data_IF_681196839974
#
_entry.id   IF_681196839974
#
_cell.length_a   1.000
_cell.length_b   1.000
_cell.length_c   1.000
_cell.angle_alpha   90.00
_cell.angle_beta   90.00
_cell.angle_gamma   90.00
#
_symmetry.space_group_name_H-M   'P 1'
#
loop_
_entity.id
_entity.type
_entity.pdbx_description
1 polymer ?
#
# COMPACT_ATOMS: atom_id res chain seq x y z
N UNK A 1 -18.68 50.00 34.25
CA UNK A 1 -18.04 49.09 34.92
C UNK A 1 -18.13 47.52 34.49
N UNK A 2 -19.25 46.94 35.13
CA UNK A 2 -19.60 45.54 34.99
C UNK A 2 -19.88 45.22 33.03
N UNK A 3 -20.77 46.00 32.61
CA UNK A 3 -20.80 45.55 31.38
C UNK A 3 -19.40 45.31 30.45
N UNK A 4 -18.78 46.47 30.58
CA UNK A 4 -17.11 46.12 30.08
C UNK A 4 -16.57 44.68 30.42
N UNK A 5 -16.47 44.27 31.81
CA UNK A 5 -15.87 43.04 32.19
C UNK A 5 -17.00 42.15 31.71
N UNK A 6 -18.41 42.09 31.20
CA UNK A 6 -18.80 40.83 30.87
C UNK A 6 -18.33 40.64 29.62
N UNK A 7 -18.46 41.84 28.83
CA UNK A 7 -17.81 41.66 27.44
C UNK A 7 -16.41 40.79 27.03
N UNK A 8 -15.55 41.64 27.98
CA UNK A 8 -14.21 41.10 28.04
C UNK A 8 -14.14 39.42 28.38
N UNK A 9 -14.77 39.12 29.20
CA UNK A 9 -14.88 37.68 29.89
C UNK A 9 -15.63 36.73 28.58
N UNK A 10 -16.95 37.33 27.73
CA UNK A 10 -16.99 36.57 26.77
C UNK A 10 -16.03 36.51 25.83
N UNK A 11 -15.64 37.56 25.41
CA UNK A 11 -14.93 37.52 23.85
C UNK A 11 -13.21 36.79 24.35
N UNK A 12 -13.08 36.59 25.76
CA UNK A 12 -11.96 35.33 26.13
C UNK A 12 -12.37 34.32 26.27
N UNK A 13 -13.40 34.02 26.50
CA UNK A 13 -13.94 32.63 26.42
C UNK A 13 -14.72 32.23 24.94
N UNK A 14 -14.74 33.22 24.27
CA UNK A 14 -15.14 32.56 22.82
C UNK A 14 -14.01 32.45 22.00
N UNK A 15 -12.73 33.28 22.24
CA UNK A 15 -11.13 32.98 22.13
C UNK A 15 -10.97 31.68 21.90
N UNK A 16 -10.99 31.25 23.67
CA UNK A 16 -10.17 30.29 23.71
C UNK A 16 -10.78 29.07 23.21
N UNK A 17 -11.91 28.70 23.10
CA UNK A 17 -13.09 28.05 22.71
C UNK A 17 -12.41 27.60 21.27
N UNK A 18 -12.23 28.32 20.47
CA UNK A 18 -11.61 28.57 18.92
C UNK A 18 -10.40 27.89 19.09
N UNK A 19 -9.42 28.87 19.77
CA UNK A 19 -8.10 27.85 19.87
C UNK A 19 -8.33 26.67 20.17
N UNK A 20 -8.60 26.22 20.86
CA UNK A 20 -8.65 24.62 21.55
C UNK A 20 -9.73 23.59 20.26
N UNK A 21 -10.35 24.59 19.34
CA UNK A 21 -11.28 23.78 18.65
C UNK A 21 -10.07 23.77 17.36
N UNK A 22 -9.53 24.32 17.19
CA UNK A 22 -8.22 24.61 15.99
C UNK A 22 -7.59 23.15 16.35
N UNK A 23 -6.75 23.50 17.42
CA UNK A 23 -5.83 22.58 17.99
C UNK A 23 -6.40 21.03 17.68
N UNK A 24 -7.44 20.81 18.12
CA UNK A 24 -7.81 19.65 17.98
C UNK A 24 -8.29 19.29 16.58
N UNK A 25 -8.91 20.23 15.67
CA UNK A 25 -9.15 19.72 14.32
C UNK A 25 -7.59 19.49 13.12
N UNK A 26 -6.45 20.42 13.68
CA UNK A 26 -5.25 20.48 12.97
C UNK A 26 -4.55 18.91 13.46
N UNK A 27 -4.65 18.04 14.73
CA UNK A 27 -4.03 17.51 15.29
C UNK A 27 -5.16 16.28 14.93
N UNK A 28 -6.19 15.83 14.55
CA UNK A 28 -6.92 14.63 14.33
C UNK A 28 -7.06 14.53 12.81
N UNK A 29 -7.06 15.30 11.89
CA UNK A 29 -7.82 15.87 10.43
C UNK A 29 -6.78 16.69 10.17
N UNK A 30 -5.46 17.33 10.43
CA UNK A 30 -4.59 17.46 9.72
C UNK A 30 -4.93 19.01 8.99
N UNK A 31 -4.62 19.83 8.30
CA UNK A 31 -4.89 21.14 8.29
C UNK A 31 -5.68 21.27 6.77
N UNK A 32 -7.29 21.94 7.07
CA UNK A 32 -8.31 21.45 5.78
C UNK A 32 -7.68 21.74 4.37
N UNK A 33 -6.67 22.22 4.54
CA UNK A 33 -5.98 22.52 3.07
C UNK A 33 -5.17 21.74 1.83
N UNK A 34 -5.17 20.45 3.21
CA UNK A 34 -4.55 19.37 2.02
C UNK A 34 -5.56 18.20 1.23
N UNK A 35 -6.94 18.25 1.46
CA UNK A 35 -7.90 17.63 0.60
C UNK A 35 -7.82 18.32 -1.10
N UNK A 36 -6.43 17.74 -1.71
CA UNK A 36 -7.29 18.27 -3.29
C UNK A 36 -7.75 17.39 -4.05
N UNK A 37 -8.79 17.69 -4.09
CA UNK A 37 -9.75 16.48 -5.20
C UNK A 37 -8.80 16.38 -6.46
N UNK A 38 -8.57 14.85 -6.07
CA UNK A 38 -8.04 14.27 -7.57
C UNK A 38 -8.88 13.22 -8.15
N UNK A 39 -9.26 13.93 -9.15
CA UNK A 39 -9.93 12.69 -10.55
C UNK A 39 -9.20 11.70 -11.25
N UNK A 40 -9.48 10.19 -10.72
CA UNK A 40 -8.88 8.91 -11.46
C UNK A 40 -9.94 8.84 -12.46
N UNK A 41 -8.92 8.47 -13.55
CA UNK A 41 -9.98 7.60 -15.00
C UNK A 41 -9.86 6.02 -14.22
N UNK A 42 -10.86 5.93 -13.27
CA UNK A 42 -11.48 4.43 -13.02
C UNK A 42 -12.27 3.55 -14.06
N UNK A 43 -11.25 2.51 -14.54
CA UNK A 43 -11.97 1.37 -15.30
C UNK A 43 -12.08 0.11 -14.44
N UNK A 44 -13.41 -0.27 -14.25
CA UNK A 44 -13.78 -1.20 -13.93
C UNK A 44 -13.66 -2.33 -14.41
N UNK A 45 -12.58 -2.59 -15.15
CA UNK A 45 -13.08 -3.28 -15.97
C UNK A 45 -11.21 -3.74 -16.57
N UNK A 46 -10.50 -3.07 -16.05
CA UNK A 46 -8.79 -2.85 -16.59
C UNK A 46 -8.08 -4.17 -15.77
N UNK A 47 -9.01 -4.28 -14.22
CA UNK A 47 -8.31 -5.42 -13.48
C UNK A 47 -8.61 -7.10 -14.37
N UNK A 48 -9.49 -7.24 -14.81
CA UNK A 48 -9.60 -8.05 -15.95
C UNK A 48 -9.12 -8.34 -16.98
N UNK A 49 -8.45 -7.32 -17.82
CA UNK A 49 -7.35 -6.98 -18.75
C UNK A 49 -6.14 -7.18 -19.12
N UNK A 50 -5.50 -6.63 -17.77
CA UNK A 50 -4.59 -6.76 -16.72
C UNK A 50 -4.04 -7.99 -16.71
N UNK A 51 -5.00 -8.68 -15.91
CA UNK A 51 -4.79 -10.26 -15.22
C UNK A 51 -4.67 -11.43 -16.34
N UNK A 52 -4.91 -11.15 -17.27
CA UNK A 52 -4.53 -11.63 -18.55
C UNK A 52 -3.27 -11.49 -19.09
N UNK A 53 -2.93 -10.25 -19.43
CA UNK A 53 -1.58 -9.99 -20.17
C UNK A 53 -0.67 -10.38 -18.68
N UNK A 54 -0.66 -9.73 -17.46
CA UNK A 54 -0.02 -10.68 -16.07
C UNK A 54 0.38 -12.20 -16.19
N UNK A 55 -0.56 -13.09 -16.17
CA UNK A 55 -0.26 -14.45 -16.59
C UNK A 55 0.14 -14.93 -17.51
N UNK A 56 0.01 -14.12 -19.02
CA UNK A 56 0.89 -14.40 -19.95
C UNK A 56 2.26 -14.43 -19.87
N UNK A 57 2.87 -13.41 -19.22
CA UNK A 57 3.81 -12.98 -18.80
C UNK A 57 4.80 -13.88 -17.86
N UNK A 58 4.10 -13.99 -16.96
CA UNK A 58 4.43 -14.06 -15.18
C UNK A 58 4.12 -15.85 -15.04
N UNK A 59 3.01 -16.29 -16.23
CA UNK A 59 3.11 -17.72 -15.43
C UNK A 59 1.31 -17.76 -15.02
N UNK A 60 0.94 -18.69 -14.56
CA UNK A 60 -0.74 -18.61 -13.64
C UNK A 60 -0.10 -18.37 -12.22
N UNK A 61 -0.83 -17.25 -11.61
CA UNK A 61 -0.82 -16.82 -9.70
C UNK A 61 0.91 -16.57 -10.15
N UNK A 62 1.56 -16.30 -11.18
CA UNK A 62 3.02 -15.69 -11.42
C UNK A 62 3.79 -16.54 -10.53
N UNK A 63 3.91 -17.90 -11.17
CA UNK A 63 4.90 -18.80 -10.53
C UNK A 63 6.14 -18.28 -11.42
N UNK A 64 6.36 -17.96 -12.73
CA UNK A 64 7.17 -17.52 -13.18
C UNK A 64 8.11 -16.23 -12.77
N UNK A 65 7.13 -15.66 -12.26
CA UNK A 65 7.69 -13.93 -11.57
C UNK A 65 8.11 -14.27 -9.87
N UNK A 66 7.79 -15.52 -9.35
CA UNK A 66 8.15 -16.33 -8.05
C UNK A 66 9.79 -16.61 -8.33
N UNK A 67 9.87 -17.71 -9.48
CA UNK A 67 10.91 -18.13 -9.80
C UNK A 67 12.17 -17.00 -10.21
N UNK A 68 11.71 -15.80 -11.31
CA UNK A 68 12.72 -15.10 -11.16
C UNK A 68 13.27 -13.70 -10.36
N UNK A 69 12.52 -13.95 -9.18
CA UNK A 69 12.49 -13.21 -7.74
C UNK A 69 13.79 -13.66 -7.07
N UNK A 70 13.97 -15.24 -7.31
CA UNK A 70 14.33 -16.10 -6.48
C UNK A 70 15.84 -16.24 -7.04
N UNK A 71 16.20 -15.82 -8.54
CA UNK A 71 17.15 -15.86 -9.43
C UNK A 71 18.06 -15.22 -9.34
N UNK A 72 17.74 -13.86 -8.38
CA UNK A 72 18.90 -12.71 -8.16
C UNK A 72 19.24 -11.83 -10.00
N UNK A 73 19.81 -10.74 -9.36
CA UNK A 73 20.23 -9.51 -10.10
C UNK A 73 21.60 -9.62 -10.45
N UNK A 74 22.15 -10.49 -10.08
CA UNK A 74 23.90 -10.03 -10.44
C UNK A 74 24.56 -10.52 -11.44
N UNK A 75 23.74 -11.75 -12.25
CA UNK A 75 24.10 -12.41 -13.50
C UNK A 75 24.38 -14.26 -13.69
N UNK A 76 24.46 -14.37 -11.93
CA UNK A 76 24.41 -15.69 -12.22
C UNK A 76 22.61 -16.80 -11.84
N UNK A 77 21.90 -16.26 -12.73
CA UNK A 77 20.49 -16.78 -13.12
C UNK A 77 20.41 -17.89 -13.18
N UNK A 78 21.21 -18.31 -14.37
CA UNK A 78 21.13 -19.37 -14.94
C UNK A 78 21.55 -20.40 -14.38
N UNK A 79 22.88 -20.42 -13.64
CA UNK A 79 23.45 -21.33 -12.79
C UNK A 79 22.31 -21.73 -11.49
N UNK A 80 21.81 -20.78 -10.84
CA UNK A 80 20.84 -20.76 -9.74
C UNK A 80 19.65 -21.65 -10.48
N UNK A 81 19.27 -21.06 -11.50
CA UNK A 81 18.07 -22.01 -12.20
C UNK A 81 18.46 -23.15 -12.39
N UNK A 82 19.64 -23.70 -12.98
CA UNK A 82 19.91 -24.91 -13.04
C UNK A 82 20.21 -25.84 -11.69
N UNK A 83 20.63 -25.47 -10.65
CA UNK A 83 21.18 -26.00 -9.52
C UNK A 83 19.17 -25.95 -8.41
N UNK A 84 18.46 -24.88 -9.24
CA UNK A 84 16.91 -25.19 -8.35
C UNK A 84 16.70 -26.53 -9.60
N UNK A 85 16.62 -26.67 -10.52
CA UNK A 85 16.46 -27.70 -11.64
C UNK A 85 17.14 -29.33 -10.70
N UNK A 86 17.95 -29.27 -10.59
CA UNK A 86 18.54 -30.18 -10.06
C UNK A 86 17.99 -30.77 -8.64
N UNK A 87 17.78 -29.52 -7.93
CA UNK A 87 17.52 -29.82 -6.60
C UNK A 87 16.08 -30.54 -6.88
N UNK A 88 14.89 -30.15 -7.70
CA UNK A 88 13.54 -30.48 -7.99
C UNK A 88 13.00 -31.33 -8.69
N UNK A 89 14.59 -32.37 -9.37
CA UNK A 89 14.35 -33.47 -10.14
C UNK A 89 13.99 -34.55 -9.13
N UNK A 90 12.71 -34.81 -9.27
CA UNK A 90 11.75 -35.71 -8.78
C UNK A 90 10.98 -35.22 -7.62
N UNK A 91 11.23 -34.22 -7.42
CA UNK A 91 10.06 -33.90 -6.21
C UNK A 91 8.57 -32.74 -6.92
N UNK A 92 7.86 -33.38 -6.55
CA UNK A 92 6.04 -32.57 -6.97
C UNK A 92 6.18 -31.22 -5.95
N UNK A 93 6.54 -29.95 -6.84
CA UNK A 93 6.10 -29.27 -6.31
C UNK A 93 6.66 -29.06 -4.69
N UNK A 94 7.78 -29.30 -4.13
CA UNK A 94 8.30 -29.45 -2.81
C UNK A 94 7.75 -30.75 -2.08
N UNK A 95 6.80 -31.51 -2.62
CA UNK A 95 6.61 -32.27 -1.43
C UNK A 95 7.25 -33.99 -2.45
N UNK A 96 7.86 -34.48 -1.26
CA UNK A 96 9.18 -35.58 -1.61
C UNK A 96 8.16 -36.70 -1.92
N UNK A 97 7.74 -37.14 -3.10
CA UNK A 97 7.13 -38.40 -3.53
C UNK A 97 7.84 -39.41 -2.87
N UNK A 98 8.65 -39.69 -1.83
CA UNK A 98 9.00 -40.96 -1.45
C UNK A 98 8.69 -40.98 0.32
N UNK A 99 7.95 -39.35 0.66
CA UNK A 99 7.91 -39.32 1.80
C UNK A 99 6.22 -38.57 1.96
N UNK A 100 5.11 -38.60 2.21
CA UNK A 100 4.07 -38.01 1.89
C UNK A 100 3.83 -37.37 3.27
#
# INVERSE_FOLDING_TARGET
MLHKIVLLFAIFTFCSCNIVRELVQFNLAGHPILHKTVEWPFDPEIGVRRSRQYQELNGRLGEKAIERLGLGIDGYDRERLAEQRARDEGHLNGVDYLTP
#
